data_IF_940676846170
#
_entry.id   IF_940676846170
#
_cell.length_a   1.000
_cell.length_b   1.000
_cell.length_c   1.000
_cell.angle_alpha   90.00
_cell.angle_beta   90.00
_cell.angle_gamma   90.00
#
_symmetry.space_group_name_H-M   'P 1'
#
loop_
_entity.id
_entity.type
_entity.pdbx_description
1 polymer ?
#
# COMPACT_ATOMS: atom_id res chain seq x y z
N UNK A 1 19.04 13.03 -4.55
CA UNK A 1 17.97 12.07 -4.30
C UNK A 1 16.98 12.21 -5.86
N UNK A 2 17.02 11.05 -6.46
CA UNK A 2 16.26 11.37 -7.86
C UNK A 2 15.01 11.83 -8.20
N UNK A 3 14.36 12.43 -7.44
CA UNK A 3 12.31 12.91 -7.74
C UNK A 3 11.84 11.16 -7.93
N UNK A 4 12.40 10.36 -7.16
CA UNK A 4 11.49 9.28 -7.31
C UNK A 4 11.12 8.79 -5.15
N UNK A 5 9.44 8.73 -5.56
CA UNK A 5 8.98 7.69 -4.16
C UNK A 5 9.45 6.41 -4.48
N UNK A 6 9.79 5.94 -3.43
CA UNK A 6 10.11 4.85 -3.03
C UNK A 6 11.31 4.14 -3.76
N UNK A 7 12.04 5.14 -4.58
CA UNK A 7 13.20 4.58 -5.36
C UNK A 7 12.82 4.32 -6.36
N UNK A 8 11.62 4.11 -6.98
CA UNK A 8 11.06 3.13 -8.21
C UNK A 8 10.37 4.41 -8.85
N UNK A 9 9.22 5.23 -8.20
CA UNK A 9 8.22 5.91 -9.17
C UNK A 9 8.27 7.20 -8.75
N UNK A 10 8.33 7.99 -10.31
CA UNK A 10 8.62 9.29 -10.32
C UNK A 10 7.65 10.43 -9.73
N UNK A 11 8.38 10.96 -9.34
CA UNK A 11 7.18 11.96 -8.13
C UNK A 11 6.85 12.95 -8.85
N UNK A 12 7.21 13.33 -10.39
CA UNK A 12 6.86 14.13 -11.63
C UNK A 12 5.51 13.78 -12.35
N UNK A 13 5.28 12.27 -12.12
CA UNK A 13 4.09 11.75 -12.56
C UNK A 13 3.43 11.55 -11.89
N UNK A 14 2.17 12.30 -11.99
CA UNK A 14 0.95 11.77 -10.98
C UNK A 14 0.27 11.49 -11.19
N UNK A 15 0.14 10.34 -12.09
CA UNK A 15 -0.72 9.05 -12.40
C UNK A 15 -0.04 8.19 -11.33
N UNK A 16 1.17 7.92 -11.93
CA UNK A 16 2.51 6.80 -11.34
C UNK A 16 1.85 7.26 -9.74
N UNK A 17 2.27 8.05 -9.13
CA UNK A 17 2.35 8.17 -7.52
C UNK A 17 0.96 8.18 -6.98
N UNK A 18 -0.21 8.52 -7.62
CA UNK A 18 -1.73 8.05 -7.65
C UNK A 18 -1.81 6.66 -7.24
N UNK A 19 -1.40 5.47 -8.20
CA UNK A 19 -1.75 4.52 -8.97
C UNK A 19 -0.64 3.82 -7.42
N UNK A 20 0.58 4.26 -7.06
CA UNK A 20 1.32 3.41 -6.19
C UNK A 20 0.99 3.45 -4.57
N UNK A 21 0.36 5.12 -4.53
CA UNK A 21 -0.37 5.08 -3.08
C UNK A 21 -1.74 4.40 -2.98
N UNK A 22 -3.13 4.50 -4.26
CA UNK A 22 -3.98 3.44 -4.52
C UNK A 22 -4.17 1.81 -4.31
N UNK A 23 -2.79 1.49 -4.64
CA UNK A 23 -2.16 0.03 -4.73
C UNK A 23 -2.19 -0.44 -3.49
N UNK A 24 -1.70 0.34 -2.56
CA UNK A 24 -1.06 0.24 -1.12
C UNK A 24 -2.42 0.33 -0.11
N UNK A 25 -3.20 1.46 -0.44
CA UNK A 25 -4.57 1.62 0.38
C UNK A 25 -5.05 0.52 -0.12
N UNK A 26 -5.30 -0.08 -1.07
CA UNK A 26 -6.07 -1.35 -1.61
C UNK A 26 -5.82 -2.79 -0.72
N UNK A 27 -4.00 -2.93 -0.48
CA UNK A 27 -3.69 -4.03 0.28
C UNK A 27 -4.12 -3.94 1.69
N UNK A 28 -3.90 -2.67 2.23
CA UNK A 28 -4.13 -2.59 3.45
C UNK A 28 -5.67 -2.82 3.79
N UNK A 29 -6.95 -2.21 2.99
CA UNK A 29 -8.32 -3.13 3.22
C UNK A 29 -8.57 -4.10 2.97
N UNK A 30 -8.27 -4.86 1.90
CA UNK A 30 -8.04 -6.34 1.74
C UNK A 30 -7.76 -7.08 2.72
N UNK A 31 -6.81 -6.96 3.53
CA UNK A 31 -6.25 -7.35 4.83
C UNK A 31 -6.90 -7.36 6.18
N UNK A 32 -7.52 -6.29 6.18
CA UNK A 32 -8.59 -5.85 7.11
C UNK A 32 -10.06 -6.60 6.89
N UNK A 33 -10.30 -6.56 5.99
CA UNK A 33 -11.51 -7.25 5.55
C UNK A 33 -11.65 -8.85 5.61
N UNK A 34 -10.30 -9.69 5.41
CA UNK A 34 -9.98 -10.69 5.47
C UNK A 34 -9.58 -11.00 6.75
N UNK A 35 -9.27 -10.38 7.64
CA UNK A 35 -8.90 -10.43 9.17
C UNK A 35 -10.21 -10.59 9.61
N UNK A 36 -11.51 -9.72 9.79
CA UNK A 36 -12.77 -9.27 10.07
C UNK A 36 -13.62 -10.50 9.77
N UNK A 37 -13.71 -10.97 8.56
CA UNK A 37 -14.27 -12.22 7.61
C UNK A 37 -14.14 -13.41 8.69
N UNK A 38 -12.30 -13.48 9.23
CA UNK A 38 -11.73 -14.57 9.70
C UNK A 38 -11.78 -14.76 10.79
N UNK A 39 -12.79 -13.81 11.83
CA UNK A 39 -12.49 -13.35 13.07
C UNK A 39 -11.30 -13.60 13.65
N UNK A 40 -9.99 -12.49 13.02
CA UNK A 40 -8.94 -12.82 13.59
C UNK A 40 -8.28 -11.53 13.80
N UNK A 41 -7.38 -11.71 14.84
CA UNK A 41 -6.99 -10.48 15.34
C UNK A 41 -5.39 -10.00 13.95
N UNK A 42 -5.82 -8.36 14.07
CA UNK A 42 -5.06 -7.91 12.68
C UNK A 42 -3.42 -7.60 13.35
N UNK A 43 -2.38 -8.26 12.16
CA UNK A 43 -1.42 -7.70 12.44
C UNK A 43 -0.73 -6.72 11.54
N UNK A 44 -0.95 -5.90 12.83
CA UNK A 44 -0.48 -4.30 11.64
C UNK A 44 1.10 -4.64 11.37
N UNK A 45 2.28 -5.45 11.74
CA UNK A 45 3.48 -5.40 10.96
C UNK A 45 3.00 -6.13 9.15
N UNK A 46 2.41 -6.70 8.64
CA UNK A 46 1.66 -7.04 7.90
C UNK A 46 0.59 -6.49 7.45
N UNK A 47 0.43 -5.14 7.69
CA UNK A 47 -1.05 -4.48 6.87
C UNK A 47 -0.38 -3.70 5.47
N UNK A 48 0.51 -2.97 5.47
CA UNK A 48 1.15 -2.97 3.91
C UNK A 48 2.02 -3.74 3.08
N UNK A 49 1.76 -4.13 1.86
CA UNK A 49 3.04 -4.45 1.23
C UNK A 49 4.05 -4.03 1.18
N UNK A 50 4.94 -3.47 1.83
CA UNK A 50 6.51 -2.59 2.07
C UNK A 50 7.12 -3.17 0.77
N UNK A 51 7.59 -2.31 -0.39
CA UNK A 51 8.13 -2.48 -1.60
C UNK A 51 9.01 -2.33 -1.60
#
# INVERSE_FOLDING_TARGET
>A
MDGTVDGRISNRSRDQVLEHYLAIIATVYDRLYDAMEQDQPVDLSHLALTH
#
